data_IF_024066084950
#
_entry.id   IF_024066084950
#
_cell.length_a   1.000
_cell.length_b   1.000
_cell.length_c   1.000
_cell.angle_alpha   90.00
_cell.angle_beta   90.00
_cell.angle_gamma   90.00
#
_symmetry.space_group_name_H-M   'P 1'
#
loop_
_entity.id
_entity.type
_entity.pdbx_description
1 polymer ?
#
# COMPACT_ATOMS: atom_id res chain seq x y z
N UNK A 1 30.61 25.39 -27.72
CA UNK A 1 30.59 26.22 -26.32
C UNK A 1 29.75 24.77 -25.46
N UNK A 2 31.18 25.02 -24.81
CA UNK A 2 30.37 24.10 -23.09
C UNK A 2 30.43 25.13 -22.07
N UNK A 3 29.12 25.79 -21.73
CA UNK A 3 29.39 25.86 -20.29
C UNK A 3 29.72 25.12 -18.87
N UNK A 4 31.10 25.80 -18.42
CA UNK A 4 31.07 24.93 -17.16
C UNK A 4 30.09 25.32 -15.95
N UNK A 5 29.23 24.23 -15.80
CA UNK A 5 28.79 24.46 -14.05
C UNK A 5 30.17 24.92 -12.94
N UNK A 6 30.02 26.00 -12.60
CA UNK A 6 30.60 26.29 -11.33
C UNK A 6 29.88 25.40 -10.35
N UNK A 7 31.14 25.07 -9.47
CA UNK A 7 30.97 24.31 -8.31
C UNK A 7 30.87 24.66 -7.15
N UNK A 8 30.17 26.53 -7.05
CA UNK A 8 29.78 27.16 -5.86
C UNK A 8 28.26 26.90 -6.01
N UNK A 9 26.94 26.15 -6.48
CA UNK A 9 26.23 25.65 -6.73
C UNK A 9 25.83 24.75 -5.46
N UNK A 10 25.83 24.94 -4.08
CA UNK A 10 25.95 24.24 -3.16
C UNK A 10 24.55 24.63 -2.85
N UNK A 11 24.16 23.24 -3.21
CA UNK A 11 22.51 22.91 -3.05
C UNK A 11 22.42 23.08 -1.60
N UNK A 12 21.44 24.36 -1.61
CA UNK A 12 21.16 24.13 -0.20
C UNK A 12 20.15 23.16 0.51
N UNK A 13 20.54 21.90 0.94
CA UNK A 13 19.57 21.29 1.49
C UNK A 13 18.60 21.42 2.84
N UNK A 14 18.03 22.56 3.43
CA UNK A 14 17.45 23.03 4.42
C UNK A 14 17.60 21.44 5.33
N UNK A 15 18.11 22.17 6.73
CA UNK A 15 18.06 20.87 7.08
C UNK A 15 16.55 20.23 8.19
N UNK A 16 15.93 19.70 7.70
CA UNK A 16 14.03 19.61 8.38
C UNK A 16 14.29 19.60 9.84
N UNK A 17 14.12 19.97 10.24
CA UNK A 17 13.75 19.41 11.51
C UNK A 17 12.50 19.18 11.75
N UNK A 18 12.64 17.43 11.97
CA UNK A 18 11.53 16.23 12.29
C UNK A 18 10.92 16.70 13.19
N UNK A 19 11.63 17.47 14.42
CA UNK A 19 11.05 17.30 15.62
C UNK A 19 9.66 18.87 15.92
N UNK A 20 9.72 19.34 14.79
CA UNK A 20 8.75 20.25 15.09
C UNK A 20 7.43 20.19 13.40
N UNK A 21 7.19 18.69 13.39
CA UNK A 21 6.56 18.03 12.05
C UNK A 21 5.30 17.84 13.03
N UNK A 22 4.27 18.55 13.16
CA UNK A 22 3.07 18.09 14.07
C UNK A 22 2.59 17.05 12.58
N UNK A 23 2.72 15.87 13.34
CA UNK A 23 2.02 15.37 12.68
C UNK A 23 0.29 15.21 12.48
N UNK A 24 -0.06 15.93 11.32
CA UNK A 24 -1.38 15.89 11.01
C UNK A 24 -2.09 14.98 10.78
N UNK A 25 -3.61 14.20 11.20
CA UNK A 25 -4.37 13.23 10.93
C UNK A 25 -4.37 13.18 9.66
N UNK A 26 -4.08 12.21 8.69
CA UNK A 26 -4.41 12.55 7.43
C UNK A 26 -6.17 12.47 7.43
N UNK A 27 -6.65 13.34 7.05
CA UNK A 27 -7.99 13.42 6.71
C UNK A 27 -8.67 11.98 6.00
N UNK A 28 -7.71 11.56 5.34
CA UNK A 28 -8.13 10.09 3.79
C UNK A 28 -7.54 9.24 4.69
N UNK A 29 -7.02 9.24 5.94
CA UNK A 29 -6.48 7.72 6.58
C UNK A 29 -7.74 6.88 6.84
N UNK A 30 -7.42 5.55 6.20
CA UNK A 30 -8.07 4.48 6.78
C UNK A 30 -8.70 4.11 7.47
N UNK A 31 -10.58 4.39 8.49
CA UNK A 31 -10.73 3.99 9.57
C UNK A 31 -10.37 2.28 9.50
N UNK A 32 -9.93 2.01 10.82
CA UNK A 32 -9.27 0.58 10.84
C UNK A 32 -10.91 -0.34 10.89
N UNK A 33 -10.73 -0.98 10.10
CA UNK A 33 -11.95 -2.15 9.87
C UNK A 33 -12.57 -2.07 8.68
N UNK A 34 -12.56 -1.02 7.79
CA UNK A 34 -12.96 -0.16 6.31
C UNK A 34 -12.77 -0.83 5.47
N UNK A 35 -13.61 -1.14 4.62
CA UNK A 35 -13.06 -2.09 3.14
C UNK A 35 -12.19 -0.89 2.21
N UNK A 36 -11.48 -1.55 1.86
CA UNK A 36 -10.69 -0.06 0.91
C UNK A 36 -10.46 -0.99 -0.55
N UNK A 37 -11.11 0.28 -1.49
CA UNK A 37 -11.37 0.22 -2.73
C UNK A 37 -10.11 0.30 -3.37
N UNK A 38 -9.04 -0.23 -4.42
CA UNK A 38 -7.79 -0.21 -5.40
C UNK A 38 -8.36 0.55 -6.62
N UNK A 39 -8.88 1.74 -6.77
CA UNK A 39 -9.41 2.19 -8.22
C UNK A 39 -7.83 2.67 -9.12
N UNK A 40 -8.29 1.79 -10.00
CA UNK A 40 -7.33 2.36 -11.34
C UNK A 40 -7.77 2.73 -12.12
N UNK A 41 -7.19 4.48 -12.73
CA UNK A 41 -7.44 4.78 -13.86
C UNK A 41 -7.80 3.81 -15.33
N UNK A 42 -9.15 4.53 -16.00
CA UNK A 42 -9.00 3.56 -17.20
C UNK A 42 -9.34 1.86 -16.98
N UNK A 43 -9.32 1.36 -15.66
CA UNK A 43 -9.86 -0.31 -15.22
C UNK A 43 -11.32 -0.47 -15.41
N UNK A 44 -11.32 -1.20 -16.16
CA UNK A 44 -13.15 -1.69 -16.53
C UNK A 44 -13.32 -2.92 -15.42
N UNK A 45 -12.59 -3.61 -15.04
CA UNK A 45 -12.49 -4.94 -14.63
C UNK A 45 -11.15 -5.26 -13.73
N UNK A 46 -10.84 -6.28 -13.07
CA UNK A 46 -10.52 -7.32 -12.48
C UNK A 46 -10.23 -8.62 -12.75
N UNK A 47 -9.29 -9.17 -12.39
CA UNK A 47 -9.03 -10.57 -12.74
C UNK A 47 -8.15 -11.83 -11.58
N UNK A 48 -8.45 -12.68 -11.26
CA UNK A 48 -7.48 -13.35 -10.22
C UNK A 48 -7.05 -14.53 -11.13
N UNK A 49 -5.57 -14.60 -11.09
CA UNK A 49 -4.99 -15.39 -12.51
C UNK A 49 -3.92 -16.34 -11.48
N UNK A 50 -3.78 -17.34 -11.91
CA UNK A 50 -2.86 -18.04 -11.59
C UNK A 50 -1.23 -18.30 -11.83
N UNK A 51 -0.12 -17.79 -11.68
CA UNK A 51 1.45 -18.15 -11.37
C UNK A 51 1.60 -19.44 -11.84
N UNK A 52 2.37 -20.02 -12.58
CA UNK A 52 3.22 -19.25 -13.82
C UNK A 52 2.14 -19.68 -15.46
N UNK A 53 1.03 -20.35 -15.01
CA UNK A 53 0.10 -21.39 -16.13
C UNK A 53 -0.42 -19.78 -16.79
N UNK A 54 -0.90 -18.89 -16.14
CA UNK A 54 -1.62 -17.50 -16.70
C UNK A 54 -3.52 -17.98 -16.96
N UNK A 55 -3.67 -18.81 -15.64
CA UNK A 55 -5.16 -18.91 -16.60
C UNK A 55 -6.02 -18.04 -14.92
N UNK A 56 -7.17 -17.83 -15.78
CA UNK A 56 -7.82 -16.72 -15.34
C UNK A 56 -8.41 -17.43 -14.51
N UNK A 57 -8.83 -17.57 -12.98
CA UNK A 57 -9.73 -18.01 -12.17
C UNK A 57 -11.07 -17.37 -11.81
N UNK A 58 -11.00 -16.34 -12.25
CA UNK A 58 -12.26 -14.96 -11.63
C UNK A 58 -11.76 -13.69 -12.45
N UNK A 59 -13.42 -13.22 -12.52
CA UNK A 59 -13.38 -11.50 -12.92
C UNK A 59 -13.84 -10.72 -12.06
N UNK A 60 -14.00 -9.67 -11.36
CA UNK A 60 -14.70 -9.06 -10.37
C UNK A 60 -14.93 -7.20 -11.53
N UNK A 61 -15.97 -6.73 -11.30
CA UNK A 61 -16.08 -5.24 -11.52
C UNK A 61 -15.12 -4.43 -10.58
N UNK A 62 -14.92 -4.53 -9.66
CA UNK A 62 -14.43 -3.76 -8.74
C UNK A 62 -13.58 -5.00 -7.82
N UNK A 63 -12.16 -4.06 -6.90
CA UNK A 63 -11.73 -4.63 -6.03
C UNK A 63 -12.14 -5.42 -4.77
N UNK A 64 -12.92 -4.69 -4.35
CA UNK A 64 -14.24 -5.00 -2.77
C UNK A 64 -14.87 -5.77 -3.45
N UNK A 65 -14.96 -6.91 -4.53
CA UNK A 65 -15.27 -8.09 -4.59
C UNK A 65 -14.22 -9.35 -4.59
N UNK A 66 -13.44 -8.35 -5.34
CA UNK A 66 -11.82 -8.88 -5.31
C UNK A 66 -11.48 -9.80 -4.02
N UNK A 67 -11.50 -9.08 -2.78
CA UNK A 67 -10.83 -8.99 -1.89
C UNK A 67 -11.53 -10.65 -1.13
N UNK A 68 -12.31 -10.79 -0.79
CA UNK A 68 -12.87 -11.86 -0.23
C UNK A 68 -12.82 -13.08 -0.59
N UNK A 69 -12.73 -13.01 -2.18
CA UNK A 69 -13.16 -14.26 -2.96
C UNK A 69 -11.23 -14.80 -3.16
N UNK A 70 -10.43 -13.46 -2.91
CA UNK A 70 -8.99 -13.71 -2.52
C UNK A 70 -8.99 -14.46 -1.64
N UNK A 71 -9.32 -14.03 -0.81
CA UNK A 71 -8.87 -14.49 0.71
C UNK A 71 -9.93 -16.43 1.03
N UNK A 72 -10.63 -16.72 -0.10
CA UNK A 72 -11.46 -17.83 0.34
C UNK A 72 -10.83 -18.68 -0.82
N UNK A 73 -10.44 -18.22 -1.81
CA UNK A 73 -9.22 -19.33 -2.66
C UNK A 73 -8.12 -19.65 -1.84
N UNK A 74 -7.61 -18.90 -0.99
CA UNK A 74 -6.28 -18.60 -0.15
C UNK A 74 -6.50 -20.25 1.04
N UNK A 75 -7.74 -19.73 1.46
CA UNK A 75 -8.09 -20.65 2.98
C UNK A 75 -8.62 -21.92 2.20
N UNK A 76 -9.19 -22.32 1.21
CA UNK A 76 -9.86 -23.16 0.52
C UNK A 76 -8.35 -23.91 -0.08
N UNK A 77 -7.04 -23.72 0.38
CA UNK A 77 -6.23 -24.56 0.36
C UNK A 77 -4.91 -24.20 -0.72
N UNK A 78 -5.30 -23.15 -1.34
CA UNK A 78 -4.28 -22.25 -2.59
C UNK A 78 -3.32 -21.85 -2.05
N UNK A 79 -2.09 -21.79 -2.93
CA UNK A 79 -0.96 -21.34 -2.03
C UNK A 79 -0.95 -19.35 -2.70
N UNK A 80 -0.80 -18.83 -1.84
CA UNK A 80 -1.08 -16.97 -2.44
C UNK A 80 0.13 -16.63 -3.41
N UNK A 81 1.42 -18.03 -3.50
CA UNK A 81 2.54 -17.49 -4.23
C UNK A 81 2.58 -17.98 -5.81
N UNK A 82 1.07 -18.74 -6.31
CA UNK A 82 0.40 -18.79 -7.22
C UNK A 82 -0.51 -17.84 -8.09
N UNK A 83 -0.59 -16.82 -6.93
CA UNK A 83 -2.11 -15.92 -7.21
C UNK A 83 -1.48 -14.57 -7.91
N UNK A 84 -2.24 -14.24 -8.50
CA UNK A 84 -1.83 -12.29 -9.28
C UNK A 84 -3.07 -11.91 -9.27
N UNK A 85 -3.77 -10.84 -8.70
CA UNK A 85 -5.11 -9.34 -9.26
C UNK A 85 -4.28 -8.90 -10.36
N UNK A 86 -4.90 -9.13 -11.24
CA UNK A 86 -4.37 -8.37 -12.37
C UNK A 86 -5.56 -7.13 -12.60
N UNK A 87 -5.38 -6.02 -12.78
CA UNK A 87 -6.56 -4.77 -13.84
C UNK A 87 -6.48 -4.95 -15.37
N UNK A 88 -7.51 -4.84 -15.53
CA UNK A 88 -7.70 -4.58 -16.91
C UNK A 88 -8.38 -3.42 -17.45
N UNK A 89 -7.95 -2.38 -18.73
CA UNK A 89 -8.81 -1.75 -19.29
C UNK A 89 -9.13 -1.72 -19.83
N UNK A 90 -9.93 -0.76 -20.65
CA UNK A 90 -10.73 -0.67 -21.91
C UNK A 90 -10.44 -0.43 -23.16
N UNK A 91 -8.67 -0.26 -23.35
CA UNK A 91 -7.74 -0.14 -24.22
C UNK A 91 -7.19 -1.78 -24.78
N UNK A 92 -7.55 -2.55 -23.71
CA UNK A 92 -7.03 -3.99 -23.63
C UNK A 92 -5.88 -3.80 -22.82
N UNK A 93 -5.43 -2.89 -22.32
CA UNK A 93 -4.11 -3.01 -21.31
C UNK A 93 -4.51 -3.69 -20.18
N UNK A 94 -3.76 -4.10 -19.76
CA UNK A 94 -3.77 -5.09 -17.97
C UNK A 94 -2.37 -4.90 -17.60
N UNK A 95 -2.44 -5.01 -16.41
CA UNK A 95 -1.38 -4.89 -15.15
C UNK A 95 -1.38 -5.71 -13.83
N UNK A 96 -0.26 -5.49 -13.47
CA UNK A 96 -0.77 -6.20 -11.93
C UNK A 96 -0.53 -5.59 -10.52
N UNK A 97 -2.14 -5.93 -9.71
CA UNK A 97 -2.23 -4.78 -8.65
C UNK A 97 -1.28 -5.54 -7.49
N UNK A 98 -1.22 -6.86 -7.40
CA UNK A 98 -0.32 -7.25 -6.63
C UNK A 98 -0.38 -8.94 -6.51
N UNK A 99 1.02 -9.36 -6.50
CA UNK A 99 0.82 -10.58 -6.52
C UNK A 99 1.69 -11.59 -5.29
N UNK A 100 1.20 -13.23 -5.54
CA UNK A 100 1.97 -13.75 -4.30
C UNK A 100 2.34 -13.65 -3.33
N UNK A 101 2.64 -13.62 -2.04
CA UNK A 101 2.42 -13.70 -0.21
C UNK A 101 2.25 -12.12 -0.25
N UNK A 102 2.31 -11.54 -0.95
CA UNK A 102 2.05 -9.74 -1.00
C UNK A 102 0.71 -9.75 -1.00
N UNK A 103 0.14 -10.73 -2.14
CA UNK A 103 -1.31 -10.77 -2.38
C UNK A 103 -2.37 -10.39 -1.11
N UNK A 104 -2.40 -11.39 -0.58
CA UNK A 104 -2.64 -12.28 0.62
C UNK A 104 -3.09 -11.08 1.85
N UNK A 105 -1.92 -10.53 2.33
CA UNK A 105 -1.62 -9.33 3.13
C UNK A 105 -2.30 -8.56 2.83
N UNK A 106 -2.60 -7.85 1.65
CA UNK A 106 -3.03 -6.63 0.74
C UNK A 106 -4.58 -7.33 0.52
N UNK A 107 -4.91 -8.17 0.67
CA UNK A 107 -6.53 -8.72 0.28
C UNK A 107 -7.14 -8.57 1.76
N UNK A 108 -6.44 -8.97 2.64
CA UNK A 108 -7.08 -9.14 4.31
C UNK A 108 -7.25 -7.69 4.82
N UNK A 109 -5.99 -6.54 4.91
CA UNK A 109 -6.27 -5.21 4.76
C UNK A 109 -6.97 -4.67 4.20
N UNK A 110 -7.32 -4.54 3.14
CA UNK A 110 -7.94 -3.85 2.40
C UNK A 110 -9.76 -4.76 2.34
N UNK A 111 -9.84 -5.58 2.85
CA UNK A 111 -11.37 -6.71 3.08
C UNK A 111 -11.63 -6.02 4.58
N UNK A 112 -10.83 -5.07 5.29
CA UNK A 112 -11.07 -4.43 6.51
C UNK A 112 -10.34 -5.42 7.65
N UNK A 113 -9.26 -6.28 7.35
CA UNK A 113 -9.16 -6.98 8.80
C UNK A 113 -8.18 -6.23 9.01
N UNK A 114 -7.77 -6.28 10.61
CA UNK A 114 -6.60 -5.81 11.68
C UNK A 114 -5.51 -5.79 10.91
N UNK A 115 -4.69 -4.76 11.17
CA UNK A 115 -3.25 -4.58 10.57
C UNK A 115 -2.75 -5.16 11.38
N UNK A 116 -2.02 -6.83 10.83
CA UNK A 116 -0.90 -7.50 12.39
C UNK A 116 -0.05 -6.80 12.25
N UNK A 117 0.61 -5.47 12.42
CA UNK A 117 1.07 -4.64 13.34
C UNK A 117 -0.02 -3.95 14.22
N UNK A 118 -0.09 -3.77 15.48
CA UNK A 118 -0.66 -2.59 16.02
C UNK A 118 -0.21 -1.42 15.84
N UNK A 119 -0.96 -0.39 15.41
CA UNK A 119 -0.31 0.65 15.07
C UNK A 119 0.00 1.46 16.29
N UNK A 120 1.56 2.24 16.09
CA UNK A 120 2.27 2.45 17.18
C UNK A 120 1.57 2.85 18.16
N UNK A 121 2.17 2.60 19.46
CA UNK A 121 0.86 2.78 20.41
C UNK A 121 1.92 4.22 20.57
N UNK A 122 1.19 5.48 20.86
CA UNK A 122 2.21 7.10 20.98
C UNK A 122 2.85 6.46 22.29
N UNK A 123 3.86 6.39 22.35
CA UNK A 123 4.52 6.33 23.87
C UNK A 123 4.84 7.64 24.18
N UNK A 124 4.19 7.76 25.29
CA UNK A 124 4.77 9.44 25.84
C UNK A 124 6.20 9.54 25.85
N UNK A 125 6.89 10.04 25.20
CA UNK A 125 7.99 10.67 25.47
C UNK A 125 8.28 11.38 26.36
N UNK A 126 9.18 10.82 27.31
CA UNK A 126 9.09 11.11 28.73
C UNK A 126 10.26 11.98 28.75
N UNK A 127 9.58 13.19 28.70
CA UNK A 127 10.26 14.99 28.95
C UNK A 127 11.47 14.80 29.84
N UNK A 128 12.64 14.32 29.67
CA UNK A 128 13.43 14.07 31.03
C UNK A 128 13.82 15.58 30.81
N UNK A 129 13.09 16.85 32.10
CA UNK A 129 13.77 17.73 31.82
C UNK A 129 15.05 17.14 32.83
N UNK A 130 15.82 18.18 31.68
CA UNK A 130 17.17 18.68 33.02
C UNK A 130 17.25 19.13 33.54
N UNK A 131 17.04 19.52 34.95
CA UNK A 131 17.42 19.98 36.01
C UNK A 131 19.05 20.92 35.88
N UNK A 132 18.91 22.07 35.05
CA UNK A 132 20.44 22.10 35.27
C UNK A 132 20.34 23.66 36.36
N UNK A 133 20.99 23.47 37.27
CA UNK A 133 22.09 23.86 37.92
C UNK A 133 21.96 25.97 38.88
N UNK A 134 21.81 25.74 40.21
CA UNK A 134 22.57 26.42 40.79
C UNK A 134 23.59 26.37 41.68
#
# INVERSE_FOLDING_TARGET
MRTKLDPDDEFFIPEIDFSTTQWRPNPFARKPGEKTEICIDGAVGYSLRLIPSNKILARFASTLEAWPAIIETIESGRSPRTLSLDWNGADGRSGSISAGPRLERFARLNNGEPHPYPSPTRSPVARRVAEGAA
#
